data_IF_671902262760
#
_entry.id   IF_671902262760
#
_cell.length_a   1.000
_cell.length_b   1.000
_cell.length_c   1.000
_cell.angle_alpha   90.00
_cell.angle_beta   90.00
_cell.angle_gamma   90.00
#
_symmetry.space_group_name_H-M   'P 1'
#
loop_
_entity.id
_entity.type
_entity.pdbx_description
1 polymer ?
#
# COMPACT_ATOMS: atom_id res chain seq x y z
N UNK A 1 14.68 12.10 0.92
CA UNK A 1 13.13 12.04 0.98
C UNK A 1 13.30 11.63 -0.17
N UNK A 2 12.61 10.72 -0.50
CA UNK A 2 11.85 9.56 -1.65
C UNK A 2 10.28 8.99 -1.54
N UNK A 3 9.69 9.09 -2.59
CA UNK A 3 8.04 9.13 -3.11
C UNK A 3 8.13 7.84 -3.88
N UNK A 4 7.17 7.21 -3.82
CA UNK A 4 6.30 5.91 -4.58
C UNK A 4 4.74 6.61 -4.77
N UNK A 5 3.77 6.11 -5.77
CA UNK A 5 2.85 5.94 -6.35
C UNK A 5 2.31 5.53 -6.01
N UNK A 6 0.77 5.71 -5.67
CA UNK A 6 -0.56 4.38 -5.70
C UNK A 6 -1.42 4.96 -6.67
N UNK A 7 -1.99 3.82 -7.30
CA UNK A 7 -2.97 3.78 -7.73
C UNK A 7 -4.24 4.69 -6.99
N UNK A 8 -4.75 5.61 -7.85
CA UNK A 8 -6.02 5.94 -7.31
C UNK A 8 -7.06 5.15 -7.10
N UNK A 9 -7.43 4.44 -8.68
CA UNK A 9 -8.30 3.43 -8.25
C UNK A 9 -8.08 2.34 -7.70
N UNK A 10 -7.13 2.18 -6.49
CA UNK A 10 -6.64 1.17 -5.30
C UNK A 10 -7.01 1.58 -4.16
N UNK A 11 -7.81 3.15 -4.01
CA UNK A 11 -7.90 3.34 -2.81
C UNK A 11 -9.73 3.07 -2.48
N UNK A 12 -9.80 2.61 -1.35
CA UNK A 12 -11.20 2.37 -0.91
C UNK A 12 -11.63 2.72 0.88
N UNK A 13 -12.43 2.26 0.84
CA UNK A 13 -13.13 2.14 2.17
C UNK A 13 -12.59 1.05 2.82
N UNK A 14 -12.26 0.91 4.16
CA UNK A 14 -12.05 -0.28 4.46
C UNK A 14 -13.42 -0.81 5.05
N UNK A 15 -13.59 -1.76 4.71
CA UNK A 15 -14.58 -3.45 5.30
C UNK A 15 -13.80 -4.50 5.94
N UNK A 16 -14.61 -4.73 6.42
CA UNK A 16 -14.92 -6.18 7.15
C UNK A 16 -13.93 -7.01 7.10
N UNK A 17 -14.31 -7.30 5.13
CA UNK A 17 -13.94 -8.04 4.25
C UNK A 17 -12.49 -8.05 3.76
N UNK A 18 -12.00 -6.66 3.70
CA UNK A 18 -10.80 -6.40 3.01
C UNK A 18 -9.84 -5.89 4.78
N UNK A 19 -9.94 -5.91 5.95
CA UNK A 19 -9.68 -5.90 7.36
C UNK A 19 -8.93 -7.10 7.80
N UNK A 20 -9.45 -7.94 7.16
CA UNK A 20 -9.13 -9.89 7.71
C UNK A 20 -7.68 -10.01 7.21
N UNK A 21 -7.59 -9.77 6.06
CA UNK A 21 -5.84 -10.58 5.43
C UNK A 21 -4.92 -8.96 5.68
N UNK A 22 -5.51 -7.62 6.29
CA UNK A 22 -4.48 -6.69 6.73
C UNK A 22 -4.14 -6.90 8.56
N UNK A 23 -4.92 -7.42 9.07
CA UNK A 23 -4.80 -7.89 10.50
C UNK A 23 -3.74 -8.78 10.59
N UNK A 24 -3.77 -9.99 9.57
CA UNK A 24 -2.68 -11.01 9.53
C UNK A 24 -1.43 -10.58 9.68
N UNK A 25 -1.38 -9.40 9.63
CA UNK A 25 0.07 -8.70 9.14
C UNK A 25 0.15 -7.90 10.62
N UNK A 26 1.88 -8.29 11.29
CA UNK A 26 2.48 -8.08 12.15
C UNK A 26 2.87 -6.21 12.22
N UNK A 27 1.85 -5.79 13.36
CA UNK A 27 2.08 -4.44 13.35
C UNK A 27 0.99 -3.71 12.77
N UNK A 28 0.11 -4.73 12.26
CA UNK A 28 -1.25 -3.55 11.95
C UNK A 28 -1.88 -3.01 13.49
N UNK A 29 -2.43 -3.89 14.30
CA UNK A 29 -3.07 -3.90 15.75
C UNK A 29 -3.48 -2.83 16.08
N UNK A 30 -1.37 -1.86 16.12
CA UNK A 30 -1.76 -0.71 17.01
C UNK A 30 -2.32 0.35 16.29
N UNK A 31 -1.64 0.18 15.08
CA UNK A 31 -2.15 1.65 14.19
C UNK A 31 -3.66 1.45 14.07
N UNK A 32 -4.63 0.44 13.65
CA UNK A 32 -5.72 0.62 13.73
C UNK A 32 -6.57 0.52 15.17
N UNK A 33 -5.99 0.20 15.98
CA UNK A 33 -6.72 0.31 17.52
C UNK A 33 -7.02 1.91 17.50
N UNK A 34 -5.84 2.90 17.45
CA UNK A 34 -5.94 4.20 17.54
C UNK A 34 -6.67 4.78 16.38
N UNK A 35 -6.91 3.99 14.79
CA UNK A 35 -7.77 4.81 13.93
C UNK A 35 -9.09 4.54 14.32
N UNK A 36 -9.75 3.65 15.18
CA UNK A 36 -11.28 3.28 15.47
C UNK A 36 -11.38 3.80 16.91
N UNK A 37 -10.55 4.71 17.06
CA UNK A 37 -10.71 4.72 19.23
C UNK A 37 -11.08 3.79 20.26
N UNK A 38 -9.89 2.51 19.82
CA UNK A 38 -9.57 1.51 21.00
C UNK A 38 -11.43 0.45 20.50
N UNK A 39 -12.06 0.69 19.89
CA UNK A 39 -13.02 -0.23 19.28
C UNK A 39 -12.46 -1.62 18.88
N UNK A 40 -13.47 -2.72 19.48
CA UNK A 40 -12.68 -3.91 18.96
C UNK A 40 -13.33 -3.73 16.79
N UNK A 41 -11.84 -4.32 16.51
CA UNK A 41 -11.94 -4.29 14.85
C UNK A 41 -12.78 -4.86 13.75
N UNK A 42 -13.31 -5.93 15.15
CA UNK A 42 -14.69 -7.09 14.29
C UNK A 42 -15.91 -6.88 14.74
N UNK A 43 -15.99 -5.74 15.54
CA UNK A 43 -17.34 -5.14 16.13
C UNK A 43 -17.83 -3.96 15.19
N UNK A 44 -16.78 -3.23 14.53
CA UNK A 44 -17.02 -2.02 13.61
C UNK A 44 -17.31 -2.20 12.56
N UNK A 45 -18.84 -1.73 11.60
CA UNK A 45 -19.52 -2.21 10.76
C UNK A 45 -19.31 -1.45 9.90
N UNK A 46 -19.28 -2.09 8.00
CA UNK A 46 -18.37 -1.08 7.31
C UNK A 46 -18.99 0.36 7.09
N UNK A 47 -20.15 0.52 7.24
CA UNK A 47 -20.63 2.10 7.45
C UNK A 47 -20.40 3.15 8.32
N UNK A 48 -19.51 2.47 9.48
CA UNK A 48 -18.83 3.63 10.33
C UNK A 48 -17.70 3.81 9.83
N UNK A 49 -16.79 2.80 9.16
CA UNK A 49 -15.26 3.21 8.23
C UNK A 49 -16.09 4.07 7.46
N UNK A 50 -16.83 4.61 6.42
CA UNK A 50 -17.31 5.42 5.30
C UNK A 50 -17.05 6.71 5.76
N UNK A 51 -18.63 6.57 7.31
CA UNK A 51 -18.56 7.69 8.03
C UNK A 51 -17.34 8.47 8.56
N UNK A 52 -16.75 7.58 9.25
CA UNK A 52 -15.12 8.54 9.29
C UNK A 52 -14.34 8.60 8.33
N UNK A 53 -14.49 8.20 7.11
CA UNK A 53 -13.48 8.35 5.86
C UNK A 53 -12.32 7.43 6.34
N UNK A 54 -12.22 6.34 6.97
CA UNK A 54 -11.45 5.38 6.95
C UNK A 54 -10.81 4.67 5.71
N UNK A 55 -9.62 4.73 5.09
CA UNK A 55 -9.65 4.21 4.29
C UNK A 55 -8.85 2.88 3.96
N UNK A 56 -8.29 2.05 3.40
CA UNK A 56 -7.18 1.11 3.43
C UNK A 56 -5.78 2.20 2.98
N UNK A 57 -5.72 2.74 2.45
CA UNK A 57 -4.77 4.10 2.59
C UNK A 57 -4.29 5.06 3.84
N UNK A 58 -5.33 5.55 4.59
CA UNK A 58 -5.72 5.64 6.03
C UNK A 58 -4.48 4.44 6.86
N UNK A 59 -5.47 3.35 6.53
CA UNK A 59 -4.80 2.35 7.73
C UNK A 59 -2.80 2.21 6.99
N UNK A 60 -3.10 1.71 5.87
CA UNK A 60 -1.48 1.44 5.45
C UNK A 60 -0.48 2.66 5.53
N UNK A 61 -0.97 3.88 5.78
CA UNK A 61 0.00 5.01 6.13
C UNK A 61 0.40 4.82 7.49
N UNK A 62 -0.81 4.73 8.82
CA UNK A 62 -0.48 4.74 9.91
C UNK A 62 0.57 3.09 10.30
N UNK A 63 0.22 2.07 9.43
CA UNK A 63 0.90 0.97 9.30
C UNK A 63 2.82 1.44 9.28
N UNK A 64 2.74 2.14 8.15
CA UNK A 64 3.94 2.65 8.00
C UNK A 64 5.09 2.74 8.93
N UNK A 65 4.01 3.75 10.06
CA UNK A 65 4.62 4.98 10.21
C UNK A 65 5.25 4.29 11.76
N UNK A 66 4.27 3.27 12.09
CA UNK A 66 4.69 1.96 13.11
C UNK A 66 5.77 1.45 12.71
N UNK A 67 5.59 1.43 11.88
CA UNK A 67 6.53 -0.22 10.79
C UNK A 67 8.46 0.91 11.53
N UNK A 68 8.03 2.14 10.67
CA UNK A 68 9.32 2.75 10.56
C UNK A 68 9.70 3.11 11.77
N UNK A 69 8.90 3.62 12.92
CA UNK A 69 9.57 3.78 14.54
C UNK A 69 9.95 2.12 15.09
N UNK A 70 9.90 1.55 14.25
CA UNK A 70 10.19 0.03 14.94
C UNK A 70 11.80 -0.29 14.60
N UNK A 71 11.72 0.08 13.39
CA UNK A 71 12.98 -0.13 12.75
C UNK A 71 14.70 0.43 13.76
N UNK A 72 15.59 0.01 13.70
CA UNK A 72 16.62 0.20 14.45
C UNK A 72 17.15 1.39 13.71
N UNK A 73 17.42 1.48 12.22
CA UNK A 73 18.20 2.22 11.58
C UNK A 73 17.65 3.31 11.25
N UNK A 74 16.21 3.35 12.29
CA UNK A 74 15.75 5.15 12.05
C UNK A 74 16.09 5.76 13.15
N UNK A 75 16.14 7.40 13.30
CA UNK A 75 16.15 8.11 14.81
C UNK A 75 14.62 8.20 15.03
N UNK A 76 14.48 8.08 16.06
CA UNK A 76 13.41 8.11 16.70
C UNK A 76 12.53 9.17 17.69
N UNK A 77 13.52 9.86 17.77
CA UNK A 77 13.45 11.71 18.28
C UNK A 77 13.30 12.14 17.41
N UNK A 78 13.29 12.26 16.22
CA UNK A 78 12.94 12.99 15.01
C UNK A 78 11.56 12.44 14.21
N UNK A 79 11.49 13.43 13.68
CA UNK A 79 10.06 13.06 12.40
C UNK A 79 9.72 11.56 12.00
N UNK A 80 9.21 11.53 12.27
CA UNK A 80 8.50 10.06 11.03
C UNK A 80 7.27 10.10 10.53
N UNK A 81 7.09 10.49 8.95
CA UNK A 81 6.15 11.05 8.79
C UNK A 81 5.66 10.25 7.22
N UNK A 82 4.74 9.66 7.29
CA UNK A 82 4.28 8.84 6.05
C UNK A 82 2.77 9.97 5.18
N UNK A 83 3.06 11.24 4.26
CA UNK A 83 1.58 11.42 3.56
C UNK A 83 1.62 11.58 2.34
N UNK A 84 0.33 11.78 2.10
CA UNK A 84 -0.21 12.08 0.94
C UNK A 84 0.33 13.16 0.04
N UNK A 85 1.02 13.56 -1.03
CA UNK A 85 1.22 14.58 -1.87
C UNK A 85 -0.41 14.77 -2.75
N UNK A 86 -0.09 16.21 -3.28
CA UNK A 86 -1.51 16.74 -4.19
C UNK A 86 -1.52 15.17 -5.41
N UNK A 87 -3.25 15.19 -5.31
CA UNK A 87 -2.97 13.71 -6.66
C UNK A 87 -2.38 14.40 -8.30
N UNK A 88 -2.06 13.33 -8.80
CA UNK A 88 -1.43 13.41 -9.90
C UNK A 88 -2.23 12.59 -10.95
N UNK A 89 -2.24 12.97 -12.52
CA UNK A 89 -2.71 12.02 -13.60
C UNK A 89 -2.04 10.31 -13.65
N UNK A 90 -0.98 10.44 -12.75
CA UNK A 90 -0.01 9.02 -12.34
C UNK A 90 -0.77 8.52 -11.05
N UNK A 91 -1.53 8.61 -10.20
CA UNK A 91 -1.69 8.41 -8.85
C UNK A 91 -1.80 9.44 -7.92
N UNK A 92 -1.60 9.12 -6.27
CA UNK A 92 -1.17 9.67 -5.30
C UNK A 92 0.26 9.54 -4.92
N UNK A 93 1.18 10.18 -5.00
CA UNK A 93 2.08 9.96 -4.46
C UNK A 93 2.30 10.11 -2.95
N UNK A 94 2.84 9.11 -2.32
CA UNK A 94 3.04 8.83 -1.02
C UNK A 94 4.67 8.55 -0.73
N UNK A 95 4.80 9.89 0.24
CA UNK A 95 6.19 10.84 0.72
C UNK A 95 6.37 9.72 1.62
N UNK A 96 8.11 9.76 2.14
CA UNK A 96 8.23 9.19 3.45
C UNK A 96 9.38 9.81 3.72
N UNK A 97 9.20 10.33 5.12
CA UNK A 97 10.14 11.72 5.84
C UNK A 97 10.71 10.86 7.13
N UNK A 98 11.90 10.40 6.89
CA UNK A 98 12.46 9.76 7.81
C UNK A 98 13.78 10.47 8.46
N UNK A 99 14.69 10.20 9.47
CA UNK A 99 16.08 10.17 10.02
C UNK A 99 16.82 8.89 9.64
N UNK A 100 17.56 8.73 8.91
CA UNK A 100 18.76 7.23 9.50
C UNK A 100 19.32 7.80 10.61
N UNK A 101 19.77 6.45 10.99
CA UNK A 101 20.91 7.20 12.13
C UNK A 101 22.36 6.70 11.76
N UNK A 102 22.66 6.64 10.25
CA UNK A 102 23.86 6.81 9.92
C UNK A 102 23.63 7.80 8.49
N UNK A 103 25.31 8.57 8.57
CA UNK A 103 25.00 9.45 7.60
C UNK A 103 25.93 9.05 6.13
N UNK A 104 26.39 7.33 6.25
CA UNK A 104 27.36 7.06 5.71
C UNK A 104 26.37 6.73 4.60
N UNK A 105 26.86 7.08 3.43
CA UNK A 105 25.87 7.30 1.74
C UNK A 105 25.75 6.05 1.77
N UNK A 106 26.14 4.67 1.92
CA UNK A 106 25.81 3.59 1.43
C UNK A 106 25.13 2.79 2.26
N UNK A 107 25.29 2.86 3.72
CA UNK A 107 24.34 2.41 4.44
C UNK A 107 22.93 3.55 4.19
N UNK A 108 22.54 5.07 3.86
CA UNK A 108 22.13 5.53 4.19
C UNK A 108 21.26 5.05 2.96
N UNK A 109 21.61 4.41 1.77
CA UNK A 109 21.07 4.45 0.51
C UNK A 109 20.55 2.77 0.84
N UNK A 110 21.28 1.74 1.36
CA UNK A 110 20.86 0.73 1.83
C UNK A 110 19.11 0.28 2.52
N UNK A 111 19.11 1.32 3.62
CA UNK A 111 18.20 1.51 4.49
C UNK A 111 16.88 2.75 3.50
N UNK A 112 17.40 3.51 2.63
CA UNK A 112 16.37 3.93 1.64
C UNK A 112 16.08 2.85 0.61
N UNK A 113 16.10 2.15 0.25
CA UNK A 113 15.84 0.85 -0.66
C UNK A 113 14.90 0.09 0.16
N UNK A 114 15.87 -0.90 1.05
CA UNK A 114 14.56 -2.22 1.67
C UNK A 114 13.57 -1.00 2.14
N UNK A 115 13.15 0.04 2.54
CA UNK A 115 12.12 0.57 2.63
C UNK A 115 11.36 1.09 1.25
N UNK A 116 11.99 1.25 0.19
CA UNK A 116 10.92 1.15 -1.15
C UNK A 116 10.96 -0.16 -1.44
N UNK A 117 11.83 -0.93 -1.00
CA UNK A 117 11.48 -2.63 -1.34
C UNK A 117 10.14 -3.27 -0.73
N UNK A 118 10.12 -3.09 0.60
CA UNK A 118 9.10 -3.42 1.78
C UNK A 118 7.68 -2.68 1.69
N UNK A 119 7.65 -1.34 1.09
CA UNK A 119 6.24 -0.65 1.17
C UNK A 119 5.72 -1.71 -0.69
N UNK A 120 6.75 -1.27 -1.50
CA UNK A 120 6.46 -2.52 -3.03
C UNK A 120 5.54 -3.91 -2.49
N UNK A 121 6.47 -4.32 -1.83
CA UNK A 121 6.30 -5.74 -1.55
C UNK A 121 4.46 -5.36 -0.90
N UNK A 122 4.31 -4.98 0.46
CA UNK A 122 3.34 -5.18 1.14
C UNK A 122 2.09 -4.20 1.10
N UNK A 123 2.45 -3.52 -0.18
CA UNK A 123 0.91 -2.79 -0.50
C UNK A 123 0.25 -3.67 -0.90
N UNK A 124 -0.10 -4.33 -1.41
CA UNK A 124 -0.78 -5.34 -2.26
C UNK A 124 -1.79 -6.09 -0.82
N UNK A 125 -1.18 -6.20 0.57
CA UNK A 125 -1.68 -6.92 1.43
C UNK A 125 -2.96 -6.01 2.33
N UNK A 126 -2.25 -4.42 2.06
CA UNK A 126 -3.49 -3.24 2.37
C UNK A 126 -4.81 -3.19 0.85
N UNK A 127 -4.84 -4.38 -0.20
CA UNK A 127 -5.48 -4.27 -1.17
C UNK A 127 -5.10 -2.84 -1.86
N UNK A 128 -3.86 -2.09 -2.25
CA UNK A 128 -3.62 -1.00 -2.91
C UNK A 128 -2.43 -1.45 -3.78
N UNK A 129 -2.32 -0.79 -5.07
CA UNK A 129 -1.71 -0.74 -6.01
C UNK A 129 -0.92 0.10 -6.32
N UNK A 130 0.40 0.10 -6.37
CA UNK A 130 1.39 1.01 -6.97
C UNK A 130 1.12 1.49 -8.31
N UNK A 131 0.88 2.92 -8.71
CA UNK A 131 0.36 2.87 -9.85
C UNK A 131 1.90 3.03 -10.62
N UNK A 132 1.91 2.31 -11.95
CA UNK A 132 3.04 1.62 -12.90
C UNK A 132 2.42 2.34 -14.29
N UNK A 133 2.89 2.83 -15.03
CA UNK A 133 2.78 3.04 -16.78
C UNK A 133 2.70 2.01 -17.35
N UNK A 134 1.85 1.75 -18.31
CA UNK A 134 1.38 0.59 -19.20
C UNK A 134 3.01 0.45 -19.78
N UNK A 135 3.62 -1.13 -19.83
CA UNK A 135 4.45 -0.89 -20.24
C UNK A 135 4.62 -1.95 -21.77
N UNK A 136 5.35 -1.93 -22.26
CA UNK A 136 5.19 -3.46 -23.42
C UNK A 136 5.19 -4.35 -22.94
N UNK A 137 5.23 -4.85 -21.94
CA UNK A 137 5.26 -6.07 -21.42
C UNK A 137 3.37 -6.63 -21.20
N UNK A 138 2.97 -5.37 -20.78
CA UNK A 138 1.39 -5.67 -20.12
C UNK A 138 1.00 -5.83 -21.86
N UNK A 139 1.16 -5.35 -22.87
CA UNK A 139 0.67 -4.86 -24.32
C UNK A 139 0.90 -6.44 -24.94
N UNK A 140 2.17 -7.07 -24.21
CA UNK A 140 2.92 -8.60 -24.84
C UNK A 140 1.55 -9.51 -24.31
N UNK A 141 1.53 -9.45 -22.95
CA UNK A 141 0.39 -10.56 -22.18
C UNK A 141 -1.28 -10.28 -22.99
N UNK A 142 -1.49 -9.29 -23.09
CA UNK A 142 -2.87 -9.00 -23.88
C UNK A 142 -3.20 -9.41 -24.97
N UNK A 143 -2.00 -9.43 -26.07
CA UNK A 143 -1.87 -10.05 -27.41
C UNK A 143 -1.83 -11.71 -27.19
N UNK A 144 -0.84 -12.18 -26.20
CA UNK A 144 -1.24 -13.37 -25.70
C UNK A 144 -2.14 -14.37 -25.89
N UNK A 145 -3.10 -13.55 -24.54
CA UNK A 145 -4.22 -13.74 -24.02
C UNK A 145 -5.65 -13.65 -25.35
N UNK A 146 -5.73 -12.93 -25.97
CA UNK A 146 -6.67 -12.68 -27.71
C UNK A 146 -6.02 -13.65 -28.17
N UNK A 147 -4.61 -14.29 -28.22
CA UNK A 147 -4.52 -15.16 -29.32
C UNK A 147 -4.76 -16.47 -29.24
N UNK A 148 -4.98 -16.61 -27.82
CA UNK A 148 -5.30 -17.82 -27.11
C UNK A 148 -7.04 -17.92 -26.63
N UNK A 149 -7.56 -17.09 -26.57
CA UNK A 149 -9.03 -16.89 -26.91
C UNK A 149 -9.94 -17.27 -28.53
N UNK A 150 -9.50 -16.81 -29.46
CA UNK A 150 -9.23 -17.16 -30.91
C UNK A 150 -9.26 -18.27 -31.14
N UNK A 151 -8.28 -19.39 -30.53
CA UNK A 151 -8.15 -20.46 -30.90
C UNK A 151 -8.94 -21.72 -30.22
N UNK A 152 -10.00 -21.42 -29.44
CA UNK A 152 -11.37 -21.77 -29.19
C UNK A 152 -12.80 -21.98 -30.13
N UNK A 153 -12.46 -22.95 -30.86
CA UNK A 153 -14.12 -23.16 -31.62
C UNK A 153 -15.00 -23.43 -30.92
N UNK A 154 -16.14 -22.19 -31.55
CA UNK A 154 -17.68 -21.95 -30.94
C UNK A 154 -18.16 -23.65 -30.57
N UNK A 155 -18.97 -23.53 -29.61
CA UNK A 155 -19.43 -24.61 -29.24
C UNK A 155 -20.62 -24.97 -29.93
N UNK A 156 -20.56 -25.68 -31.11
CA UNK A 156 -21.70 -26.15 -31.53
C UNK A 156 -21.38 -26.45 -33.52
N UNK A 157 -20.75 -27.51 -34.14
CA UNK A 157 -20.82 -27.68 -34.82
C UNK A 157 -20.96 -29.51 -35.16
N UNK A 158 -22.17 -29.83 -35.13
CA UNK A 158 -22.01 -31.55 -34.82
C UNK A 158 -23.25 -31.59 -35.23
#
# INVERSE_FOLDING_TARGET
MRSTTIDQHSVKFLTQETLAPMLALRGTNEPLAKLIDGRDPMGVPDSWFMDNGLTNLTLFRHYLMAWLADRPDIIKEMYIVVRTLKPTPSGIPLEIYCFTSSVLWMEYENTQSAIFEYITAVAGQFSLRLYQHPAGHDFWRLSQEYSLRDRIPPPGEG
#
